data_IF_392739283610
#
_entry.id   IF_392739283610
#
_cell.length_a   1.000
_cell.length_b   1.000
_cell.length_c   1.000
_cell.angle_alpha   90.00
_cell.angle_beta   90.00
_cell.angle_gamma   90.00
#
_symmetry.space_group_name_H-M   'P 1'
#
loop_
_entity.id
_entity.type
_entity.pdbx_description
1 polymer ?
#
# COMPACT_ATOMS: atom_id res chain seq x y z
N UNK A 1 50.88 -47.32 -52.79
CA UNK A 1 49.45 -48.04 -53.01
C UNK A 1 48.61 -47.76 -51.87
N UNK A 2 47.07 -47.06 -51.70
CA UNK A 2 46.13 -46.02 -50.96
C UNK A 2 46.50 -44.72 -51.11
N UNK A 3 45.78 -43.92 -51.29
CA UNK A 3 45.09 -43.17 -50.89
C UNK A 3 44.57 -42.65 -49.06
N UNK A 4 44.59 -42.02 -48.80
CA UNK A 4 43.02 -40.82 -48.50
C UNK A 4 43.21 -40.01 -47.42
N UNK A 5 42.71 -39.02 -47.79
CA UNK A 5 42.82 -37.11 -47.01
C UNK A 5 41.64 -37.00 -45.80
N UNK A 6 42.13 -35.60 -45.29
CA UNK A 6 41.27 -35.23 -44.65
C UNK A 6 40.93 -35.80 -42.61
N UNK A 7 40.59 -34.54 -41.85
CA UNK A 7 39.91 -34.04 -42.39
C UNK A 7 40.23 -32.12 -41.02
N UNK A 8 39.85 -31.32 -41.72
CA UNK A 8 39.10 -30.32 -41.14
C UNK A 8 39.02 -29.80 -40.04
N UNK A 9 39.73 -28.68 -39.55
CA UNK A 9 39.55 -27.16 -38.88
C UNK A 9 37.85 -27.16 -38.58
N UNK A 10 37.46 -27.75 -37.39
CA UNK A 10 36.34 -27.00 -37.22
C UNK A 10 36.60 -26.18 -35.71
N UNK A 11 36.57 -24.67 -36.04
CA UNK A 11 36.02 -23.34 -35.16
C UNK A 11 34.89 -23.69 -34.79
N UNK A 12 34.83 -24.43 -33.55
CA UNK A 12 33.11 -23.90 -32.83
C UNK A 12 32.65 -22.13 -32.34
N UNK A 13 32.13 -21.53 -33.38
CA UNK A 13 31.69 -20.79 -32.48
C UNK A 13 30.18 -20.76 -31.71
N UNK A 14 30.74 -20.31 -30.43
CA UNK A 14 29.44 -20.81 -30.01
C UNK A 14 28.70 -19.01 -29.60
N UNK A 15 27.66 -19.10 -30.25
CA UNK A 15 26.74 -17.99 -30.09
C UNK A 15 26.16 -18.37 -28.76
N UNK A 16 26.03 -17.06 -28.11
CA UNK A 16 25.37 -17.19 -26.61
C UNK A 16 24.47 -16.19 -27.14
N UNK A 17 23.38 -16.93 -27.21
CA UNK A 17 21.43 -15.86 -26.77
C UNK A 17 21.97 -15.18 -25.05
N UNK A 18 22.62 -14.83 -24.82
CA UNK A 18 22.41 -14.22 -23.73
C UNK A 18 20.58 -13.30 -24.04
N UNK A 19 19.77 -14.42 -23.21
CA UNK A 19 18.14 -14.10 -23.00
C UNK A 19 18.32 -12.85 -21.49
N UNK A 20 18.17 -11.89 -22.13
CA UNK A 20 18.11 -10.81 -20.18
C UNK A 20 16.67 -11.16 -20.17
N UNK A 21 16.73 -11.52 -19.03
CA UNK A 21 15.37 -11.76 -18.42
C UNK A 21 15.09 -9.82 -18.27
N UNK A 22 13.66 -9.91 -18.82
CA UNK A 22 12.73 -8.56 -18.94
C UNK A 22 12.39 -8.18 -17.61
N UNK A 23 13.03 -7.75 -17.10
CA UNK A 23 13.10 -6.84 -15.56
C UNK A 23 11.78 -6.08 -16.03
N UNK A 24 10.34 -6.84 -14.91
CA UNK A 24 9.44 -6.20 -14.78
C UNK A 24 10.07 -5.23 -13.83
N UNK A 25 9.83 -4.34 -14.08
CA UNK A 25 9.89 -2.75 -13.00
C UNK A 25 9.07 -3.24 -12.13
N UNK A 26 9.33 -3.85 -10.90
CA UNK A 26 8.00 -3.10 -9.87
C UNK A 26 7.01 -1.94 -9.72
N UNK A 27 6.40 -2.12 -10.08
CA UNK A 27 5.19 -1.35 -10.03
C UNK A 27 5.57 -0.76 -8.63
N UNK A 28 5.84 1.16 -8.54
CA UNK A 28 6.20 1.14 -6.96
C UNK A 28 5.13 0.97 -6.05
N UNK A 29 5.53 0.27 -5.18
CA UNK A 29 4.39 0.05 -4.27
C UNK A 29 4.54 1.43 -3.60
N UNK A 30 2.95 2.01 -3.59
CA UNK A 30 2.54 3.27 -2.76
C UNK A 30 2.81 3.07 -1.57
N UNK A 31 3.33 3.66 -0.98
CA UNK A 31 3.47 4.01 0.65
C UNK A 31 1.93 4.46 1.02
N UNK A 32 1.86 3.46 2.26
CA UNK A 32 1.01 3.98 3.32
C UNK A 32 0.16 5.28 3.42
N UNK A 33 1.84 6.17 3.81
CA UNK A 33 1.43 7.38 3.85
C UNK A 33 0.70 8.76 2.81
N UNK A 34 1.64 7.98 1.45
CA UNK A 34 1.27 8.75 0.16
C UNK A 34 -0.28 8.17 -0.29
N UNK A 35 -0.42 7.25 0.19
CA UNK A 35 -2.05 6.41 -0.51
C UNK A 35 -3.15 7.28 0.61
N UNK A 36 -2.58 7.81 1.92
CA UNK A 36 -4.13 8.34 3.00
C UNK A 36 -3.36 9.65 3.01
N UNK A 37 -2.50 10.19 1.91
CA UNK A 37 -2.24 12.20 2.03
C UNK A 37 -3.52 12.43 1.04
N UNK A 38 -3.96 13.00 1.89
CA UNK A 38 -4.94 14.14 1.32
C UNK A 38 -6.40 13.31 0.68
N UNK A 39 -6.56 12.03 0.98
CA UNK A 39 -7.60 10.72 0.86
C UNK A 39 -8.85 10.78 2.03
N UNK A 40 -9.91 10.67 1.54
CA UNK A 40 -11.17 10.33 2.42
C UNK A 40 -11.17 8.57 2.21
N UNK A 41 -11.17 8.24 3.88
CA UNK A 41 -12.00 6.84 3.78
C UNK A 41 -13.36 6.92 4.18
N UNK A 42 -14.56 6.37 3.74
CA UNK A 42 -15.63 6.39 4.04
C UNK A 42 -16.18 4.96 4.35
N UNK A 43 -16.97 4.43 5.25
CA UNK A 43 -16.85 3.36 5.47
C UNK A 43 -17.95 2.92 6.78
N UNK A 44 -18.12 1.70 7.19
CA UNK A 44 -19.15 1.46 8.68
C UNK A 44 -18.05 0.75 9.46
N UNK A 45 -18.20 1.10 10.93
CA UNK A 45 -17.91 0.34 12.07
C UNK A 45 -18.30 -0.42 12.30
N UNK A 46 -17.86 -1.90 12.46
CA UNK A 46 -18.41 -2.93 11.68
C UNK A 46 -18.67 -3.64 13.29
N UNK A 47 -18.72 -3.29 14.74
CA UNK A 47 -19.47 -3.89 15.74
C UNK A 47 -20.65 -2.78 15.57
N UNK A 48 -21.08 -1.65 15.63
CA UNK A 48 -22.10 -0.55 15.58
C UNK A 48 -23.06 -0.44 14.62
N UNK A 49 -22.36 -0.73 13.43
CA UNK A 49 -23.27 -0.96 12.01
C UNK A 49 -23.42 0.74 11.82
N UNK A 50 -22.71 1.69 11.94
CA UNK A 50 -22.71 3.03 12.10
C UNK A 50 -21.56 3.85 10.61
N UNK A 51 -22.17 4.31 9.94
CA UNK A 51 -21.10 5.05 8.93
C UNK A 51 -20.10 5.87 9.84
N UNK A 52 -18.92 5.66 9.41
CA UNK A 52 -18.13 5.99 9.45
C UNK A 52 -17.07 7.19 8.48
N UNK A 53 -16.51 8.07 8.24
CA UNK A 53 -15.81 8.97 7.34
C UNK A 53 -14.70 9.71 8.31
N UNK A 54 -13.18 9.31 7.53
CA UNK A 54 -11.74 9.90 7.90
C UNK A 54 -11.51 10.72 7.09
N UNK A 55 -11.14 12.23 7.05
CA UNK A 55 -10.30 12.91 6.14
C UNK A 55 -8.81 12.72 6.58
N UNK A 56 -8.05 12.71 5.64
CA UNK A 56 -6.38 12.33 5.77
C UNK A 56 -6.38 13.79 5.28
N UNK A 57 -5.58 14.94 6.20
CA UNK A 57 -4.73 16.00 5.49
C UNK A 57 -3.70 15.83 4.94
N UNK A 58 -2.56 16.21 4.03
CA UNK A 58 -1.48 15.93 3.90
C UNK A 58 -0.74 16.65 4.43
N UNK A 59 -0.82 17.36 5.33
CA UNK A 59 -0.41 17.85 6.59
C UNK A 59 -0.20 16.84 7.75
N UNK A 60 -1.25 16.01 8.11
CA UNK A 60 -0.99 14.92 9.17
C UNK A 60 -2.31 15.50 9.95
N UNK A 61 -3.50 16.58 9.43
CA UNK A 61 -4.69 16.45 9.97
C UNK A 61 -5.90 15.54 9.53
N UNK A 62 -5.93 15.04 10.72
CA UNK A 62 -7.18 14.06 10.74
C UNK A 62 -8.86 14.53 10.93
N UNK A 63 -9.58 14.75 10.02
CA UNK A 63 -11.04 15.05 10.79
C UNK A 63 -12.15 13.77 10.13
N UNK A 64 -12.62 13.77 10.61
CA UNK A 64 -14.26 13.06 10.66
C UNK A 64 -15.73 14.11 10.03
N UNK A 65 -16.67 13.17 10.21
CA UNK A 65 -18.10 13.54 9.64
C UNK A 65 -18.40 14.62 10.57
N UNK A 66 -18.25 14.22 11.99
CA UNK A 66 -18.64 15.24 12.90
C UNK A 66 -18.13 16.40 13.65
N UNK A 67 -17.08 16.88 12.45
CA UNK A 67 -15.79 17.93 12.75
C UNK A 67 -15.35 17.31 13.82
N UNK A 68 -14.56 16.50 14.43
CA UNK A 68 -13.91 16.27 15.24
C UNK A 68 -12.73 16.51 14.50
N UNK A 69 -11.37 16.42 15.39
CA UNK A 69 -10.29 16.52 14.93
C UNK A 69 -8.66 16.19 15.22
N UNK A 70 -7.87 15.65 14.81
CA UNK A 70 -6.81 14.89 15.54
C UNK A 70 -5.62 15.04 14.39
N UNK A 71 -4.36 14.30 14.80
CA UNK A 71 -3.09 14.08 14.11
C UNK A 71 -3.57 12.89 13.30
N UNK A 72 -2.41 12.32 12.41
CA UNK A 72 -2.64 11.02 11.65
C UNK A 72 -0.69 11.34 11.05
N UNK A 73 -0.40 9.65 11.55
CA UNK A 73 0.70 9.27 10.61
C UNK A 73 1.41 8.19 10.65
N UNK A 74 1.94 7.37 10.09
CA UNK A 74 2.22 5.92 9.46
C UNK A 74 3.55 6.34 10.25
N UNK A 75 3.57 4.69 11.29
CA UNK A 75 4.56 4.51 12.20
C UNK A 75 5.92 3.30 11.23
N UNK A 76 7.09 3.03 12.18
CA UNK A 76 8.28 2.36 11.16
C UNK A 76 7.32 1.13 10.72
N UNK A 77 6.39 0.00 11.17
CA UNK A 77 5.94 -1.13 11.05
C UNK A 77 5.33 -0.65 10.01
N UNK A 78 4.24 0.45 9.15
CA UNK A 78 3.41 0.53 8.22
C UNK A 78 2.33 0.48 8.75
N UNK A 79 2.06 1.08 10.46
CA UNK A 79 0.71 0.51 11.12
C UNK A 79 0.23 2.48 10.43
N UNK A 80 -1.21 2.63 10.94
CA UNK A 80 -1.97 3.89 10.56
C UNK A 80 -1.69 3.87 11.61
N UNK A 81 -1.37 5.32 12.18
CA UNK A 81 -1.75 5.80 13.77
C UNK A 81 -2.39 6.89 13.94
N UNK A 82 -3.14 7.39 15.02
CA UNK A 82 -3.81 8.47 15.16
C UNK A 82 -3.91 8.70 16.35
N UNK A 83 -4.15 10.60 16.80
CA UNK A 83 -4.38 10.56 18.14
C UNK A 83 -5.82 11.51 17.83
N UNK A 84 -6.76 11.53 18.65
CA UNK A 84 -7.73 12.76 18.64
C UNK A 84 -7.40 13.96 19.41
N UNK A 85 -7.46 15.59 18.62
CA UNK A 85 -7.63 16.48 19.53
C UNK A 85 -8.56 16.80 20.53
N UNK A 86 -9.94 16.26 19.82
CA UNK A 86 -11.19 16.47 20.48
C UNK A 86 -11.78 15.68 21.00
N UNK A 87 -13.16 15.88 21.35
CA UNK A 87 -14.18 14.65 21.15
C UNK A 87 -13.85 13.32 22.98
N UNK A 88 -14.82 12.84 22.25
CA UNK A 88 -14.80 11.49 23.92
C UNK A 88 -13.24 10.83 23.57
N UNK A 89 -12.27 10.53 22.49
CA UNK A 89 -11.15 10.17 22.35
C UNK A 89 -9.91 10.76 22.44
N UNK A 90 -10.32 12.14 23.09
CA UNK A 90 -9.03 13.19 23.11
C UNK A 90 -7.94 13.09 23.75
N UNK A 91 -6.79 12.97 23.16
CA UNK A 91 -5.45 12.63 23.71
C UNK A 91 -4.75 10.74 23.57
N UNK A 92 -6.12 10.15 22.96
CA UNK A 92 -5.95 8.76 22.49
C UNK A 92 -4.87 8.53 21.29
N UNK A 93 -3.73 8.08 21.47
CA UNK A 93 -3.32 7.31 20.84
C UNK A 93 -3.73 5.99 20.47
N UNK A 94 -3.92 5.51 18.38
CA UNK A 94 -3.82 4.18 18.19
C UNK A 94 -3.50 4.06 17.02
N UNK A 95 -2.36 2.83 16.95
CA UNK A 95 -1.93 2.19 15.78
C UNK A 95 -3.03 1.13 15.09
N UNK A 96 -3.38 0.97 14.35
CA UNK A 96 -4.05 0.01 13.14
C UNK A 96 -3.61 -0.42 11.83
N UNK A 97 -3.36 -1.68 11.52
CA UNK A 97 -3.10 -2.11 10.24
C UNK A 97 -4.42 -1.58 9.03
N UNK A 98 -3.97 -0.96 8.23
CA UNK A 98 -5.37 -0.96 7.03
C UNK A 98 -4.49 -2.11 5.78
N UNK A 99 -5.70 -2.31 5.76
CA UNK A 99 -5.64 -3.89 4.36
C UNK A 99 -6.38 -3.13 3.25
N UNK A 100 -5.55 -3.18 2.33
CA UNK A 100 -5.63 -2.23 0.95
C UNK A 100 -6.17 -3.67 -0.71
N UNK A 101 -7.61 -3.46 -1.03
CA UNK A 101 -8.04 -4.03 -2.46
C UNK A 101 -9.06 -3.26 -3.41
N UNK A 102 -7.85 -2.93 -4.33
CA UNK A 102 -8.06 -1.40 -4.91
C UNK A 102 -7.97 -0.42 -4.19
N UNK A 103 -9.74 0.10 -4.23
CA UNK A 103 -10.35 1.18 -3.43
C UNK A 103 -10.87 0.36 -2.40
N UNK A 104 -11.07 -0.58 -2.23
CA UNK A 104 -11.13 -1.10 -0.83
C UNK A 104 -10.50 -1.15 0.40
N UNK A 105 -10.89 -1.19 1.89
CA UNK A 105 -10.01 -0.53 3.04
C UNK A 105 -10.66 -1.22 3.68
N UNK A 106 -10.14 -1.72 4.58
CA UNK A 106 -10.27 -2.58 6.16
C UNK A 106 -9.30 -2.48 7.56
N UNK A 107 -9.69 -1.72 7.91
CA UNK A 107 -8.83 -1.66 9.22
C UNK A 107 -8.83 -2.43 10.41
N UNK A 108 -7.91 -3.22 11.08
CA UNK A 108 -7.84 -4.10 12.02
C UNK A 108 -7.17 -3.44 12.86
N UNK A 109 -7.32 -4.03 14.38
CA UNK A 109 -6.85 -3.42 15.74
C UNK A 109 -6.40 -4.82 15.66
N UNK A 110 -5.50 -5.17 16.27
CA UNK A 110 -4.81 -6.48 16.41
C UNK A 110 -5.45 -7.61 15.30
N UNK A 111 -6.40 -8.71 15.49
CA UNK A 111 -7.33 -10.03 14.67
C UNK A 111 -8.20 -8.98 14.41
N UNK A 112 -8.79 -8.12 15.05
CA UNK A 112 -10.31 -7.80 15.03
C UNK A 112 -10.09 -6.86 14.01
N UNK A 113 -11.40 -7.10 12.44
CA UNK A 113 -11.48 -6.12 11.79
C UNK A 113 -12.77 -5.39 12.61
N UNK A 114 -12.47 -3.98 12.82
CA UNK A 114 -12.78 -2.63 13.17
C UNK A 114 -13.78 -1.88 12.39
N UNK A 115 -13.17 -1.71 11.28
CA UNK A 115 -13.48 -0.71 9.79
C UNK A 115 -13.98 -1.68 8.18
N UNK A 116 -14.53 -1.00 8.04
CA UNK A 116 -14.62 -1.57 6.37
C UNK A 116 -15.02 -0.66 5.27
N UNK A 117 -14.76 -0.49 4.48
CA UNK A 117 -15.30 0.88 3.21
C UNK A 117 -14.37 1.12 1.55
N UNK A 118 -14.26 2.17 1.68
CA UNK A 118 -13.19 3.07 0.41
C UNK A 118 -13.03 3.64 0.72
N UNK A 119 -11.65 3.84 -0.08
CA UNK A 119 -10.70 4.95 0.03
C UNK A 119 -11.04 5.72 -1.26
N UNK A 120 -11.53 7.21 -1.07
CA UNK A 120 -11.73 8.13 -2.16
C UNK A 120 -10.67 8.93 -2.04
N UNK A 121 -9.73 8.90 -3.55
CA UNK A 121 -8.36 9.83 -3.69
C UNK A 121 -8.93 11.30 -4.30
N UNK A 122 -8.33 11.94 -4.10
CA UNK A 122 -8.50 13.28 -5.32
C UNK A 122 -8.09 13.02 -6.05
N UNK A 123 -8.66 13.33 -7.41
CA UNK A 123 -8.41 13.56 -8.52
C UNK A 123 -6.94 14.35 -8.95
N UNK A 124 -5.85 13.77 -9.88
CA UNK A 124 -5.08 14.34 -9.77
C UNK A 124 -4.57 15.63 -10.82
#
# INVERSE_FOLDING_TARGET
MKFRKLPILTAAVSLILVATPLHAQPAEAESLSERLAGATFQGIYIRAGTPYTLNFGRDGNLSDSAGRTGRWWVNDEGEYCREWEDGPMAGVETCMEMIFHLNKVAIYSGEDKVLEGEIITPAE
#
